data_IF_178801965255
#
_entry.id   IF_178801965255
#
_cell.length_a   1.000
_cell.length_b   1.000
_cell.length_c   1.000
_cell.angle_alpha   90.00
_cell.angle_beta   90.00
_cell.angle_gamma   90.00
#
_symmetry.space_group_name_H-M   'P 1'
#
loop_
_entity.id
_entity.type
_entity.pdbx_description
1 polymer ?
#
# COMPACT_ATOMS: atom_id res chain seq x y z
N UNK A 1 -10.49 -22.45 -15.53
CA UNK A 1 -9.29 -22.89 -15.48
C UNK A 1 -8.30 -22.02 -14.48
N UNK A 2 -8.27 -22.93 -13.45
CA UNK A 2 -8.02 -22.63 -11.83
C UNK A 2 -6.06 -21.94 -11.80
N UNK A 3 -5.74 -21.26 -11.91
CA UNK A 3 -4.61 -20.38 -11.67
C UNK A 3 -3.82 -21.30 -10.71
N UNK A 4 -2.57 -22.18 -11.21
CA UNK A 4 -1.50 -22.93 -10.74
C UNK A 4 -0.27 -22.15 -10.22
N UNK A 5 0.11 -22.33 -8.92
CA UNK A 5 1.05 -21.09 -8.54
C UNK A 5 2.66 -21.82 -8.94
N UNK A 6 3.69 -20.80 -9.21
CA UNK A 6 4.67 -21.15 -9.81
C UNK A 6 5.61 -21.98 -8.77
N UNK A 7 6.81 -22.82 -8.83
CA UNK A 7 7.11 -23.48 -8.12
C UNK A 7 8.05 -22.13 -7.52
N UNK A 8 8.26 -22.14 -5.92
CA UNK A 8 9.12 -21.43 -5.67
C UNK A 8 10.82 -21.44 -6.00
N UNK A 9 11.15 -20.47 -6.00
CA UNK A 9 12.88 -20.18 -5.67
C UNK A 9 13.44 -20.36 -4.57
N UNK A 10 14.73 -19.90 -4.37
CA UNK A 10 15.08 -19.67 -3.42
C UNK A 10 15.13 -17.70 -2.97
N UNK A 11 14.29 -17.57 -1.47
CA UNK A 11 14.40 -16.40 -1.12
C UNK A 11 12.60 -15.87 -1.56
N UNK A 12 12.43 -16.52 -2.30
CA UNK A 12 11.08 -16.25 -3.16
C UNK A 12 9.87 -17.02 -2.21
N UNK A 13 8.87 -16.19 -2.02
CA UNK A 13 7.17 -16.47 -1.21
C UNK A 13 6.58 -16.42 -2.00
N UNK A 14 5.54 -17.01 -2.13
CA UNK A 14 4.10 -17.44 -2.80
C UNK A 14 3.04 -16.37 -2.24
N UNK A 15 2.06 -15.58 -2.94
CA UNK A 15 1.33 -14.79 -2.75
C UNK A 15 -0.22 -15.96 -2.83
N UNK A 16 -0.26 -16.68 -3.18
CA UNK A 16 -1.17 -17.84 -2.49
C UNK A 16 -1.14 -18.61 -1.35
N UNK A 17 -0.05 -18.18 -0.65
CA UNK A 17 0.32 -18.52 0.15
C UNK A 17 -0.08 -17.06 1.56
N UNK A 18 -0.24 -16.33 1.30
CA UNK A 18 -0.60 -15.77 2.56
C UNK A 18 -2.62 -15.79 2.96
N UNK A 19 -2.73 -15.09 4.03
CA UNK A 19 -3.92 -15.71 4.24
C UNK A 19 -5.09 -14.77 4.20
N UNK A 20 -6.55 -14.76 4.26
CA UNK A 20 -7.70 -13.74 4.83
C UNK A 20 -8.20 -14.64 5.70
N UNK A 21 -8.23 -13.21 6.72
CA UNK A 21 -8.10 -11.95 6.70
C UNK A 21 -6.61 -11.93 6.30
N UNK A 22 -6.30 -10.55 5.62
CA UNK A 22 -4.91 -10.34 5.36
C UNK A 22 -4.10 -10.01 7.04
N UNK A 23 -2.89 -10.54 6.55
CA UNK A 23 -2.27 -10.47 8.01
C UNK A 23 -0.86 -9.30 7.96
N UNK A 24 -1.08 -8.33 9.24
CA UNK A 24 0.21 -7.25 8.65
C UNK A 24 1.40 -7.81 9.47
N UNK A 25 2.49 -7.06 8.81
CA UNK A 25 3.76 -7.42 9.46
C UNK A 25 4.82 -5.91 9.80
N UNK A 26 5.26 -6.14 10.67
CA UNK A 26 5.95 -4.59 10.93
C UNK A 26 7.35 -5.02 10.24
N UNK A 27 7.72 -3.78 9.18
CA UNK A 27 9.24 -3.89 8.61
C UNK A 27 10.20 -3.18 9.07
N UNK A 28 11.58 -3.20 9.07
CA UNK A 28 12.25 -2.22 9.37
C UNK A 28 13.15 -2.07 8.03
N UNK A 29 12.50 -2.44 6.69
CA UNK A 29 13.28 -1.94 5.46
C UNK A 29 13.12 -0.41 5.00
N UNK A 30 13.90 -0.16 4.37
CA UNK A 30 13.88 1.44 3.95
C UNK A 30 13.10 1.29 2.90
N UNK A 31 12.02 2.15 3.18
CA UNK A 31 10.85 2.34 2.07
C UNK A 31 10.68 3.86 1.73
N UNK A 32 11.26 3.92 0.42
CA UNK A 32 10.73 5.25 -0.02
C UNK A 32 9.71 5.25 -1.32
N UNK A 33 9.49 6.44 -1.59
CA UNK A 33 7.95 6.98 -2.28
C UNK A 33 8.75 8.03 -3.21
N UNK A 34 8.68 7.89 -4.18
CA UNK A 34 9.21 9.46 -5.35
C UNK A 34 8.28 9.47 -6.36
N UNK A 35 7.86 11.13 -6.58
CA UNK A 35 7.10 11.24 -7.38
C UNK A 35 7.51 12.41 -7.97
N UNK A 36 7.71 12.89 -9.33
CA UNK A 36 8.50 13.44 -9.69
C UNK A 36 9.51 14.33 -9.83
N UNK A 37 10.09 13.33 -9.13
CA UNK A 37 11.79 13.83 -8.25
C UNK A 37 11.72 14.30 -6.61
N UNK A 38 10.64 14.43 -6.26
CA UNK A 38 10.33 14.44 -4.75
C UNK A 38 9.81 13.23 -3.56
N UNK A 39 10.73 13.05 -2.72
CA UNK A 39 10.18 11.66 -1.64
C UNK A 39 9.02 12.41 -1.06
N UNK A 40 8.21 11.48 -1.44
CA UNK A 40 6.56 11.64 -1.04
C UNK A 40 6.77 10.98 0.52
N UNK A 41 7.60 10.02 0.45
CA UNK A 41 7.74 9.08 1.93
C UNK A 41 8.66 8.27 2.19
N UNK A 42 9.49 8.70 3.50
CA UNK A 42 10.86 8.08 3.71
C UNK A 42 10.80 7.17 5.19
N UNK A 43 10.65 5.88 4.76
CA UNK A 43 10.31 5.17 6.37
C UNK A 43 11.43 4.05 6.67
N UNK A 44 11.19 3.79 8.07
CA UNK A 44 11.86 2.27 8.39
C UNK A 44 10.75 1.90 9.04
N UNK A 45 9.42 2.41 9.11
CA UNK A 45 8.49 1.83 10.60
C UNK A 45 7.31 1.46 9.47
N UNK A 46 7.44 0.93 8.72
CA UNK A 46 5.98 0.41 7.52
C UNK A 46 5.70 -1.08 8.03
N UNK A 47 4.16 -1.23 7.72
CA UNK A 47 3.70 -2.31 7.62
C UNK A 47 3.44 -3.21 6.40
N UNK A 48 4.12 -4.03 5.98
CA UNK A 48 3.67 -5.13 5.36
C UNK A 48 2.79 -5.65 5.35
N UNK A 49 1.68 -5.60 4.29
CA UNK A 49 0.61 -6.03 3.76
C UNK A 49 0.40 -7.48 3.09
N UNK A 50 -0.15 -8.60 3.70
CA UNK A 50 -0.22 -10.08 3.18
C UNK A 50 -1.65 -10.32 2.93
N UNK A 51 -2.36 -9.77 1.89
CA UNK A 51 -2.94 -10.72 0.99
C UNK A 51 -3.15 -12.14 0.01
N UNK A 52 -3.98 -12.71 -0.05
CA UNK A 52 -3.98 -13.45 -0.79
C UNK A 52 -4.25 -13.78 -2.70
N UNK A 53 -3.00 -13.81 -3.37
CA UNK A 53 -2.71 -13.66 -4.34
C UNK A 53 -2.39 -12.47 -5.12
N UNK A 54 -2.05 -11.57 -4.13
CA UNK A 54 -1.47 -10.13 -4.50
C UNK A 54 -0.12 -9.92 -4.24
N UNK A 55 0.87 -9.43 -4.76
CA UNK A 55 2.20 -8.82 -4.14
C UNK A 55 1.85 -8.04 -2.62
N UNK A 56 3.05 -8.15 -1.84
CA UNK A 56 2.70 -7.34 -0.46
C UNK A 56 2.59 -5.52 -0.70
N UNK A 57 1.77 -5.38 -0.14
CA UNK A 57 1.20 -3.89 -0.20
C UNK A 57 1.97 -3.28 0.76
N UNK A 58 2.20 -1.70 1.53
CA UNK A 58 3.22 -0.83 2.70
C UNK A 58 2.33 -0.21 2.89
N UNK A 59 1.50 -0.31 4.10
CA UNK A 59 1.34 0.82 4.99
C UNK A 59 2.59 2.00 5.37
N UNK A 60 2.42 2.94 5.16
CA UNK A 60 3.14 4.24 5.70
C UNK A 60 2.71 4.82 6.87
N UNK A 61 3.13 4.71 8.06
CA UNK A 61 3.01 6.20 8.87
C UNK A 61 2.67 7.32 8.49
N UNK A 62 1.10 8.36 8.79
CA UNK A 62 1.25 9.44 8.22
C UNK A 62 2.33 10.43 8.77
N UNK A 63 2.86 10.37 9.89
CA UNK A 63 4.31 11.07 9.96
C UNK A 63 5.65 11.03 9.13
N UNK A 64 5.68 9.59 8.27
CA UNK A 64 6.40 9.51 7.62
C UNK A 64 6.65 10.20 5.98
N UNK A 65 4.97 10.81 5.54
CA UNK A 65 4.48 11.32 4.18
C UNK A 65 4.58 12.80 4.61
N UNK A 66 4.82 13.35 3.23
CA UNK A 66 4.69 14.72 2.96
C UNK A 66 3.48 14.97 2.61
N UNK A 67 2.32 15.67 3.84
CA UNK A 67 1.21 15.77 3.80
C UNK A 67 0.90 16.83 2.86
N UNK A 68 2.03 17.42 2.49
CA UNK A 68 1.94 18.62 1.49
C UNK A 68 1.72 18.47 -0.03
N UNK A 69 1.68 17.55 -0.43
CA UNK A 69 1.60 16.59 -2.18
C UNK A 69 0.07 15.88 -2.17
N UNK A 70 -0.55 15.76 -0.91
CA UNK A 70 -1.21 14.65 -0.79
C UNK A 70 -2.29 15.63 -1.08
N UNK A 71 -3.87 15.18 -2.04
CA UNK A 71 -5.18 15.72 -1.94
C UNK A 71 -6.02 14.46 -2.15
N UNK A 72 -7.06 14.84 -1.11
CA UNK A 72 -8.34 13.60 -0.84
C UNK A 72 -8.91 14.07 -2.05
N UNK A 73 -8.91 12.72 -2.27
CA UNK A 73 -10.08 12.10 -3.28
C UNK A 73 -11.44 12.11 -3.20
N UNK A 74 -12.67 12.40 -3.95
CA UNK A 74 -13.45 11.56 -3.55
C UNK A 74 -14.16 10.65 -3.73
N UNK A 75 -13.15 9.40 -4.69
CA UNK A 75 -13.04 8.50 -4.52
C UNK A 75 -13.21 7.17 -3.43
N UNK A 76 -14.16 6.41 -3.41
CA UNK A 76 -14.05 5.53 -2.00
C UNK A 76 -14.31 4.17 -2.06
N UNK A 77 -13.87 3.02 -1.63
CA UNK A 77 -13.84 1.46 -2.19
C UNK A 77 -14.37 1.00 -0.94
N UNK A 78 -15.04 0.04 -0.27
CA UNK A 78 -15.39 -1.23 0.47
C UNK A 78 -14.60 -1.96 0.38
N UNK A 79 -14.46 -2.80 2.22
CA UNK A 79 -13.72 -4.17 2.09
C UNK A 79 -14.49 -4.85 2.71
N UNK A 80 -14.67 -5.72 2.81
CA UNK A 80 -15.41 -6.52 4.02
C UNK A 80 -14.81 -7.04 4.84
N UNK A 81 -13.32 -7.08 4.76
CA UNK A 81 -12.07 -7.04 6.17
C UNK A 81 -12.03 -5.66 6.77
N UNK A 82 -12.08 -5.02 6.12
CA UNK A 82 -11.15 -3.41 6.77
C UNK A 82 -12.39 -2.55 6.45
N UNK A 83 -13.14 -2.40 6.48
CA UNK A 83 -14.10 -0.60 6.25
C UNK A 83 -14.21 -0.17 4.44
N UNK A 84 -14.28 1.22 4.75
CA UNK A 84 -13.87 2.00 3.75
C UNK A 84 -12.87 2.58 3.75
N UNK A 85 -11.98 2.00 2.35
CA UNK A 85 -10.99 2.76 1.79
C UNK A 85 -11.49 3.91 0.87
N UNK A 86 -10.26 4.59 1.50
CA UNK A 86 -10.53 6.05 0.87
C UNK A 86 -9.13 6.34 0.04
N UNK A 87 -9.21 7.30 -0.84
CA UNK A 87 -8.06 7.44 -1.22
C UNK A 87 -7.41 9.22 -1.49
N UNK A 88 -5.97 9.07 -1.86
CA UNK A 88 -5.27 10.44 -1.99
C UNK A 88 -4.83 10.22 -3.72
N UNK A 89 -5.03 11.31 -3.81
CA UNK A 89 -4.05 12.02 -5.32
C UNK A 89 -2.83 12.71 -4.70
N UNK A 90 -1.88 12.04 -5.64
CA UNK A 90 -0.50 13.20 -5.45
C UNK A 90 -0.56 14.37 -6.50
N UNK A 91 -0.05 15.44 -6.21
CA UNK A 91 0.44 16.70 -7.28
C UNK A 91 1.64 16.90 -6.63
N UNK A 92 3.06 17.35 -7.35
CA UNK A 92 4.06 18.01 -7.01
C UNK A 92 4.28 18.44 -8.82
N UNK A 93 4.58 19.93 -8.36
CA UNK A 93 4.62 20.88 -9.34
C UNK A 93 3.52 20.38 -10.26
N UNK A 94 3.43 20.66 -11.32
CA UNK A 94 2.81 20.37 -12.92
C UNK A 94 2.39 18.86 -13.07
N UNK A 95 3.09 18.09 -11.88
CA UNK A 95 2.65 16.58 -12.68
C UNK A 95 1.00 15.97 -11.33
N UNK A 96 0.57 15.88 -11.76
CA UNK A 96 -0.49 14.79 -10.82
C UNK A 96 -0.28 13.50 -11.03
N UNK A 97 -0.74 12.67 -10.24
CA UNK A 97 -1.12 11.21 -10.17
C UNK A 97 -2.79 10.98 -9.57
N UNK A 98 -3.36 10.68 -9.82
CA UNK A 98 -5.37 10.42 -9.24
C UNK A 98 -5.30 8.96 -8.56
N UNK A 99 -5.91 9.03 -7.47
CA UNK A 99 -6.09 7.96 -6.68
C UNK A 99 -5.07 6.94 -6.49
N UNK A 100 -3.85 7.23 -6.04
CA UNK A 100 -2.82 6.79 -6.26
C UNK A 100 -2.30 6.05 -4.84
N UNK A 101 -3.08 6.81 -3.80
CA UNK A 101 -2.97 6.12 -2.61
C UNK A 101 -3.97 5.93 -1.61
N UNK A 102 -4.07 4.94 -0.58
CA UNK A 102 -5.19 4.45 -0.47
C UNK A 102 -4.87 4.45 1.20
N UNK A 103 -5.83 4.53 2.06
CA UNK A 103 -6.45 4.60 3.29
C UNK A 103 -7.68 4.15 4.08
N UNK A 104 -7.68 3.67 5.19
CA UNK A 104 -8.81 3.11 6.27
C UNK A 104 -8.75 4.53 7.12
N UNK A 105 -9.69 5.31 7.17
CA UNK A 105 -9.68 5.98 8.59
C UNK A 105 -10.73 5.11 9.53
N UNK A 106 -11.17 4.52 9.50
CA UNK A 106 -12.03 4.22 10.39
C UNK A 106 -12.07 2.41 10.15
N UNK A 107 -11.14 1.65 10.22
CA UNK A 107 -10.81 0.24 10.35
C UNK A 107 -11.71 -0.61 10.49
N UNK A 108 -12.24 -1.51 10.50
CA UNK A 108 -13.47 -2.01 11.39
C UNK A 108 -12.43 -3.90 11.34
#
# INVERSE_FOLDING_TARGET
>A
MHPEALPLQPGQESVWSYPRPPRLEPTSKHLQIIFNGEVLADTRQAFRVLETSHPPVYYIPPADIQQQYLIPSARSTFCEWKGAGNYYSVVVGEKQALDVGWYYAHPT
#
